data_IF_707544717004
#
_entry.id   IF_707544717004
#
_cell.length_a   1.000
_cell.length_b   1.000
_cell.length_c   1.000
_cell.angle_alpha   90.00
_cell.angle_beta   90.00
_cell.angle_gamma   90.00
#
_symmetry.space_group_name_H-M   'P 1'
#
loop_
_entity.id
_entity.type
_entity.pdbx_description
1 polymer ?
#
# COMPACT_ATOMS: atom_id res chain seq x y z
N UNK A 1 -26.90 -22.89 7.43
CA UNK A 1 -25.56 -22.40 6.43
C UNK A 1 -24.34 -22.40 7.58
N UNK A 2 -23.60 -23.58 7.67
CA UNK A 2 -22.10 -23.48 7.78
C UNK A 2 -21.07 -23.15 7.33
N UNK A 3 -20.62 -22.46 8.00
CA UNK A 3 -19.35 -21.56 8.09
C UNK A 3 -18.30 -22.57 7.28
N UNK A 4 -17.66 -21.95 6.31
CA UNK A 4 -16.58 -23.16 5.60
C UNK A 4 -15.46 -22.70 6.56
N UNK A 5 -14.91 -23.81 6.65
CA UNK A 5 -13.07 -24.08 7.53
C UNK A 5 -12.36 -22.52 7.00
N UNK A 6 -11.64 -21.88 7.67
CA UNK A 6 -10.90 -21.11 7.09
C UNK A 6 -9.49 -22.06 6.38
N UNK A 7 -9.45 -21.77 4.87
CA UNK A 7 -8.08 -22.43 4.53
C UNK A 7 -7.05 -22.10 5.06
N UNK A 8 -5.75 -23.20 5.11
CA UNK A 8 -4.47 -22.38 5.49
C UNK A 8 -4.00 -21.34 4.74
N UNK A 9 -3.77 -20.25 5.88
CA UNK A 9 -3.26 -19.02 5.63
C UNK A 9 -2.34 -18.75 4.54
N UNK A 10 -2.41 -18.40 3.11
CA UNK A 10 -0.89 -18.63 2.37
C UNK A 10 -0.22 -17.09 3.01
N UNK A 11 -0.06 -17.60 3.95
CA UNK A 11 1.61 -16.91 4.69
C UNK A 11 3.13 -17.35 4.09
N UNK A 12 2.95 -18.13 2.75
CA UNK A 12 4.43 -18.68 2.38
C UNK A 12 5.18 -17.70 2.22
N UNK A 13 5.81 -17.24 2.84
CA UNK A 13 7.71 -16.34 3.17
C UNK A 13 7.63 -15.66 2.33
N UNK A 14 8.14 -14.59 2.97
CA UNK A 14 9.23 -13.71 3.01
C UNK A 14 9.70 -12.87 4.49
N UNK A 15 8.64 -13.10 5.55
CA UNK A 15 8.43 -12.43 6.77
C UNK A 15 9.94 -12.55 7.59
N UNK A 16 10.65 -13.77 7.25
CA UNK A 16 11.23 -14.17 8.15
C UNK A 16 12.78 -13.70 8.52
N UNK A 17 13.55 -13.12 7.67
CA UNK A 17 14.43 -12.52 7.23
C UNK A 17 15.13 -10.49 7.04
N UNK A 18 13.90 -10.27 7.64
CA UNK A 18 14.05 -8.16 7.57
C UNK A 18 14.68 -8.41 8.56
N UNK A 19 16.02 -7.65 8.72
CA UNK A 19 16.48 -7.45 9.90
C UNK A 19 15.71 -5.94 10.94
N UNK A 20 16.28 -6.25 12.27
CA UNK A 20 14.74 -5.59 13.21
C UNK A 20 15.25 -4.07 12.83
N UNK A 21 16.39 -3.15 11.88
CA UNK A 21 16.68 -1.91 11.67
C UNK A 21 16.80 -2.10 9.91
N UNK A 22 16.33 -1.10 9.04
CA UNK A 22 16.85 -0.65 7.71
C UNK A 22 18.66 -0.76 7.77
N UNK A 23 19.72 -0.09 8.87
CA UNK A 23 20.83 -0.27 8.88
C UNK A 23 21.62 -1.18 9.04
N UNK A 24 21.77 -1.96 8.07
CA UNK A 24 22.53 -2.88 8.62
C UNK A 24 24.53 -2.64 8.59
N UNK A 25 25.18 -3.97 9.85
CA UNK A 25 26.58 -3.39 10.03
C UNK A 25 27.56 -3.55 9.04
N UNK A 26 27.10 -4.13 7.71
CA UNK A 26 28.43 -3.92 6.30
C UNK A 26 27.97 -2.50 5.86
N UNK A 27 27.25 -1.62 6.31
CA UNK A 27 26.72 -0.09 5.87
C UNK A 27 25.90 0.06 4.71
N UNK A 28 25.12 -1.61 4.83
CA UNK A 28 24.15 -1.40 3.49
C UNK A 28 22.57 -0.91 3.84
N UNK A 29 21.89 -0.07 3.27
CA UNK A 29 20.67 0.14 3.28
C UNK A 29 19.73 -1.09 3.02
N UNK A 30 18.85 -1.90 4.20
CA UNK A 30 17.60 -2.69 3.75
C UNK A 30 16.64 -2.81 3.73
N UNK A 31 15.69 -2.94 3.28
CA UNK A 31 13.93 -2.70 3.33
C UNK A 31 13.35 -4.31 2.68
N UNK A 32 12.26 -4.32 2.65
CA UNK A 32 11.97 -6.10 2.68
C UNK A 32 10.78 -5.06 1.46
N UNK A 33 10.84 -6.51 0.40
CA UNK A 33 9.48 -5.95 -0.87
C UNK A 33 8.29 -6.79 -1.02
N UNK A 34 7.36 -7.05 -0.47
CA UNK A 34 5.88 -7.57 -0.10
C UNK A 34 5.52 -7.23 -1.55
N UNK A 35 4.80 -8.43 -2.06
CA UNK A 35 3.55 -8.77 -3.07
C UNK A 35 2.65 -9.36 -2.03
N UNK A 36 1.65 -8.83 -1.14
CA UNK A 36 0.25 -9.64 -0.67
C UNK A 36 -0.63 -10.07 -1.46
N UNK A 37 -0.99 -11.01 -1.26
CA UNK A 37 -2.22 -11.74 -1.65
C UNK A 37 -3.42 -11.46 -0.43
N UNK A 38 -4.74 -11.01 -0.88
CA UNK A 38 -5.87 -11.07 0.37
C UNK A 38 -6.71 -11.40 -0.16
N UNK A 39 -7.77 -11.54 0.73
CA UNK A 39 -8.90 -12.16 0.62
C UNK A 39 -9.81 -11.41 1.38
N UNK A 40 -10.90 -10.62 0.97
CA UNK A 40 -12.07 -9.90 1.91
C UNK A 40 -13.52 -10.07 1.77
N UNK A 41 -14.07 -10.46 2.50
CA UNK A 41 -15.61 -10.44 2.29
C UNK A 41 -16.31 -9.24 2.42
N UNK A 42 -16.85 -9.08 1.30
CA UNK A 42 -17.68 -7.94 1.31
C UNK A 42 -18.90 -7.69 2.35
N UNK A 43 -19.19 -6.82 3.44
CA UNK A 43 -19.63 -6.88 4.29
C UNK A 43 -21.25 -6.30 3.65
N UNK A 44 -21.28 -4.93 2.63
CA UNK A 44 -21.53 -4.05 2.19
C UNK A 44 -23.26 -4.22 1.97
N UNK A 45 -24.09 -3.50 2.89
CA UNK A 45 -25.50 -3.40 2.98
C UNK A 45 -26.35 -2.46 1.53
N UNK A 46 -25.73 -1.44 1.08
CA UNK A 46 -26.14 -1.02 -0.01
C UNK A 46 -24.49 -0.51 -0.61
N UNK A 47 -25.33 0.10 -1.57
CA UNK A 47 -24.09 0.67 -2.99
C UNK A 47 -24.49 2.44 -3.29
N UNK A 48 -23.72 3.34 -3.56
CA UNK A 48 -24.10 4.05 -3.69
C UNK A 48 -23.25 5.07 -5.01
N UNK A 49 -23.36 4.53 -6.04
CA UNK A 49 -22.68 4.77 -7.39
C UNK A 49 -23.06 6.25 -7.91
N UNK A 50 -21.77 6.88 -8.10
CA UNK A 50 -22.23 8.62 -8.44
C UNK A 50 -20.92 8.90 -9.01
N UNK A 51 -20.93 9.78 -9.78
CA UNK A 51 -19.99 10.88 -10.79
C UNK A 51 -19.26 11.75 -10.05
N UNK A 52 -18.27 11.13 -9.72
CA UNK A 52 -17.16 12.18 -8.87
C UNK A 52 -16.27 13.53 -9.76
N UNK A 53 -16.69 13.48 -11.37
CA UNK A 53 -16.06 14.39 -11.55
C UNK A 53 -16.13 14.08 -13.26
N UNK A 54 -15.71 15.53 -13.61
CA UNK A 54 -15.37 14.76 -15.34
C UNK A 54 -13.85 15.53 -15.97
N UNK A 55 -12.89 14.38 -16.67
CA UNK A 55 -12.08 15.01 -17.26
C UNK A 55 -11.74 16.29 -18.23
N UNK A 56 -11.14 16.50 -18.78
CA UNK A 56 -11.26 17.31 -19.95
C UNK A 56 -11.67 16.62 -21.05
N UNK A 57 -12.52 17.23 -22.10
CA UNK A 57 -13.66 16.36 -22.58
C UNK A 57 -14.34 15.72 -22.68
N UNK A 58 -15.05 15.96 -21.01
CA UNK A 58 -16.32 15.44 -20.46
C UNK A 58 -16.29 13.78 -20.08
N UNK A 59 -15.12 13.18 -20.23
CA UNK A 59 -15.01 11.95 -19.67
C UNK A 59 -15.63 11.86 -17.87
N UNK A 60 -16.97 11.31 -17.53
CA UNK A 60 -17.33 10.59 -16.22
C UNK A 60 -16.23 10.61 -15.74
N UNK A 61 -15.55 10.66 -14.19
CA UNK A 61 -15.14 9.78 -13.50
C UNK A 61 -15.75 9.46 -12.36
N UNK A 62 -16.33 8.15 -11.85
CA UNK A 62 -17.19 7.67 -11.49
C UNK A 62 -16.56 6.68 -10.24
N UNK A 63 -17.46 6.34 -9.13
CA UNK A 63 -16.63 5.67 -7.92
C UNK A 63 -16.94 4.36 -7.86
N UNK A 64 -17.58 3.57 -9.02
CA UNK A 64 -18.14 2.02 -8.78
C UNK A 64 -17.47 1.71 -8.51
N UNK A 65 -16.05 1.33 -9.45
CA UNK A 65 -14.51 0.76 -8.46
C UNK A 65 -14.20 0.74 -6.74
N UNK A 66 -15.39 1.64 -5.92
CA UNK A 66 -15.56 1.43 -4.59
C UNK A 66 -16.33 -0.16 -4.23
N UNK A 67 -17.40 -0.14 -5.46
CA UNK A 67 -18.01 -1.17 -4.82
C UNK A 67 -18.23 -2.46 -5.74
N UNK A 68 -17.14 -3.48 -5.48
CA UNK A 68 -17.49 -4.44 -5.92
C UNK A 68 -18.89 -5.59 -5.62
N UNK A 69 -18.96 -6.13 -5.92
CA UNK A 69 -20.39 -7.20 -6.26
C UNK A 69 -20.13 -7.75 -5.16
N UNK A 70 -19.27 -8.33 -5.10
CA UNK A 70 -18.87 -9.59 -4.19
C UNK A 70 -17.48 -9.43 -3.12
N UNK A 71 -17.17 -10.56 -2.69
CA UNK A 71 -15.85 -10.91 -2.01
C UNK A 71 -14.92 -10.45 -2.76
N UNK A 72 -13.73 -9.66 -2.22
CA UNK A 72 -12.58 -9.31 -2.71
C UNK A 72 -11.39 -10.72 -2.59
N UNK A 73 -11.20 -11.01 -3.92
CA UNK A 73 -9.67 -11.71 -3.84
C UNK A 73 -8.80 -11.25 -4.39
N UNK A 74 -7.69 -10.90 -4.59
CA UNK A 74 -6.69 -10.36 -5.11
C UNK A 74 -5.18 -11.41 -4.39
N UNK A 75 -5.27 -11.68 -5.50
CA UNK A 75 -3.91 -12.41 -5.45
C UNK A 75 -2.56 -12.60 -5.77
N UNK A 76 -2.07 -11.13 -6.17
CA UNK A 76 -1.68 -10.32 -6.26
C UNK A 76 -1.38 -8.98 -6.31
N UNK A 77 -0.81 -8.13 -5.26
CA UNK A 77 -1.45 -7.10 -5.52
C UNK A 77 0.02 -6.34 -5.73
N UNK A 78 -0.61 -4.70 -6.00
CA UNK A 78 0.93 -3.94 -5.47
C UNK A 78 1.87 -4.19 -4.74
N UNK A 79 2.96 -4.08 -5.16
CA UNK A 79 4.10 -4.14 -4.12
C UNK A 79 4.15 -3.13 -2.95
N UNK A 80 4.76 -2.91 -2.21
CA UNK A 80 4.96 -2.82 -0.68
C UNK A 80 6.11 -3.01 0.16
N UNK A 81 7.02 -1.75 -0.51
CA UNK A 81 8.44 -1.55 0.56
C UNK A 81 7.98 -2.14 2.24
N UNK A 82 8.83 -2.59 3.17
CA UNK A 82 8.72 -2.50 4.45
C UNK A 82 9.98 -1.77 4.84
N UNK A 83 10.22 -0.98 5.27
CA UNK A 83 11.64 -0.41 5.54
C UNK A 83 11.37 0.08 7.20
N UNK A 84 12.14 -1.12 7.68
CA UNK A 84 12.31 -1.11 9.59
C UNK A 84 13.10 0.29 9.59
N UNK A 85 12.59 0.74 11.16
CA UNK A 85 13.20 2.04 11.41
C UNK A 85 14.49 1.65 11.87
N UNK A 86 15.11 3.02 11.66
CA UNK A 86 16.99 2.82 12.39
C UNK A 86 16.98 2.38 13.47
N UNK A 87 16.11 2.79 14.62
CA UNK A 87 15.17 2.49 15.69
C UNK A 87 14.33 1.35 15.87
N UNK A 88 14.94 0.20 16.52
CA UNK A 88 13.87 -1.20 16.22
C UNK A 88 12.79 -1.12 17.08
N UNK A 89 13.04 -0.02 18.18
CA UNK A 89 11.33 0.02 18.80
C UNK A 89 10.31 0.49 18.22
N UNK A 90 10.33 1.75 17.17
CA UNK A 90 9.66 1.99 16.27
C UNK A 90 8.97 1.34 15.14
N UNK A 91 9.18 -0.21 14.88
CA UNK A 91 8.40 -0.58 14.19
C UNK A 91 9.52 -0.29 12.66
N UNK A 92 8.51 -0.32 11.60
CA UNK A 92 8.20 -0.30 10.13
C UNK A 92 7.60 0.79 9.74
N UNK A 93 7.86 1.43 8.30
CA UNK A 93 7.27 1.99 7.71
C UNK A 93 7.20 1.43 6.10
N UNK A 94 5.63 1.45 5.84
CA UNK A 94 5.20 1.07 4.54
C UNK A 94 5.40 2.34 3.56
N UNK A 95 5.76 1.41 2.32
CA UNK A 95 5.85 2.62 0.85
C UNK A 95 5.15 1.83 0.25
N UNK A 96 4.13 2.03 -0.51
CA UNK A 96 3.41 1.52 -1.88
C UNK A 96 4.09 1.34 -2.73
N UNK A 97 4.34 0.14 -4.00
CA UNK A 97 5.86 0.32 -5.18
C UNK A 97 4.88 1.37 -5.63
N UNK A 98 4.11 1.61 -6.70
CA UNK A 98 3.50 2.31 -7.61
C UNK A 98 3.70 3.67 -7.36
N UNK A 99 3.43 4.63 -6.57
CA UNK A 99 3.76 5.58 -6.01
C UNK A 99 5.35 6.02 -6.10
N UNK A 100 6.02 4.78 -5.27
CA UNK A 100 7.11 5.56 -5.27
C UNK A 100 8.15 5.17 -6.81
N UNK A 101 8.08 4.50 -7.02
CA UNK A 101 8.37 3.90 -8.83
C UNK A 101 8.29 5.38 -9.36
N UNK A 102 7.15 5.75 -9.61
CA UNK A 102 6.75 7.28 -9.95
C UNK A 102 7.02 8.42 -9.45
N UNK A 103 7.47 8.28 -8.39
CA UNK A 103 8.50 9.67 -7.38
C UNK A 103 10.16 9.16 -7.52
N UNK A 104 10.62 7.82 -7.80
CA UNK A 104 11.58 7.31 -8.20
C UNK A 104 12.53 8.34 -9.59
N UNK A 105 11.68 8.39 -10.42
CA UNK A 105 12.46 9.52 -11.89
C UNK A 105 12.85 11.13 -11.20
N UNK A 106 12.03 11.42 -9.86
CA UNK A 106 12.34 12.90 -9.53
C UNK A 106 12.19 12.92 -8.08
N UNK A 107 13.36 12.33 -7.18
CA UNK A 107 13.01 12.15 -5.90
C UNK A 107 13.29 13.50 -5.17
N UNK A 108 13.54 14.68 -5.77
CA UNK A 108 13.71 16.05 -5.37
C UNK A 108 12.37 16.76 -5.12
N UNK A 109 11.65 15.81 -5.91
CA UNK A 109 9.86 16.33 -5.32
C UNK A 109 9.58 15.93 -4.53
N UNK A 110 10.24 15.44 -3.68
CA UNK A 110 9.40 15.21 -2.62
C UNK A 110 10.96 15.27 -1.50
N UNK A 111 10.90 16.50 -1.08
CA UNK A 111 11.87 17.33 -0.47
C UNK A 111 10.98 17.63 1.20
N UNK A 112 11.56 18.03 2.16
CA UNK A 112 10.97 18.82 3.33
C UNK A 112 11.49 19.97 2.31
N UNK A 113 10.72 21.27 2.88
CA UNK A 113 11.30 22.55 2.27
C UNK A 113 12.14 22.97 3.12
N UNK A 114 13.54 23.73 2.75
CA UNK A 114 14.36 24.20 3.62
C UNK A 114 13.80 25.68 4.06
N UNK A 115 12.66 26.34 3.27
CA UNK A 115 11.86 27.87 3.45
C UNK A 115 10.92 27.17 4.23
N UNK A 116 10.58 28.06 5.28
CA UNK A 116 9.35 27.99 5.80
C UNK A 116 8.14 28.44 5.30
N UNK A 117 7.11 27.82 5.68
CA UNK A 117 5.87 28.53 5.15
C UNK A 117 5.50 29.81 4.81
N UNK A 118 4.92 30.40 4.18
CA UNK A 118 4.77 32.04 4.23
C UNK A 118 4.13 32.05 5.29
N UNK A 119 4.25 33.32 5.44
CA UNK A 119 2.91 33.92 7.02
C UNK A 119 1.81 34.33 6.36
N UNK A 120 0.95 33.84 6.68
CA UNK A 120 -0.63 34.27 6.38
C UNK A 120 -0.91 35.31 5.69
#
# INVERSE_FOLDING_TARGET
MTRPAAGPNPKTVQDADLPPTCVHPDGVFRCGHHRPSFRAANLRGTSAPLVLGHLPGGVEIRNDANFPEGDLELAETEGVFEVPNPFPFWGATYILQAPADRLAEAPAAFRLRDEPPPDP
#
